data_IF_640980297382
#
_entry.id   IF_640980297382
#
_cell.length_a   1.000
_cell.length_b   1.000
_cell.length_c   1.000
_cell.angle_alpha   90.00
_cell.angle_beta   90.00
_cell.angle_gamma   90.00
#
_symmetry.space_group_name_H-M   'P 1'
#
loop_
_entity.id
_entity.type
_entity.pdbx_description
1 polymer ?
#
# COMPACT_ATOMS: atom_id res chain seq x y z
N UNK A 1 -63.15 -12.08 -33.70
CA UNK A 1 -62.73 -11.09 -33.68
C UNK A 1 -62.34 -10.08 -32.41
N UNK A 2 -61.02 -9.37 -32.44
CA UNK A 2 -60.51 -8.99 -30.78
C UNK A 2 -62.05 -8.13 -30.19
N UNK A 3 -61.70 -7.33 -28.66
CA UNK A 3 -60.98 -7.23 -28.32
C UNK A 3 -61.72 -6.64 -27.23
N UNK A 4 -61.21 -6.90 -25.44
CA UNK A 4 -60.59 -5.60 -24.70
C UNK A 4 -61.04 -5.67 -23.36
N UNK A 5 -59.87 -5.70 -22.52
CA UNK A 5 -59.86 -5.07 -21.13
C UNK A 5 -59.90 -4.75 -19.93
N UNK A 6 -60.35 -5.33 -18.71
CA UNK A 6 -59.99 -4.73 -17.95
C UNK A 6 -60.13 -5.38 -16.44
N UNK A 7 -59.99 -5.62 -15.26
CA UNK A 7 -58.54 -5.40 -14.52
C UNK A 7 -58.19 -5.76 -13.49
N UNK A 8 -57.01 -6.22 -13.11
CA UNK A 8 -56.66 -6.93 -12.06
C UNK A 8 -55.66 -6.00 -11.47
N UNK A 9 -56.13 -6.06 -9.98
CA UNK A 9 -55.96 -5.35 -9.34
C UNK A 9 -54.71 -6.06 -8.41
N UNK A 10 -54.07 -4.70 -7.61
CA UNK A 10 -52.74 -4.96 -7.08
C UNK A 10 -52.10 -5.98 -5.96
N UNK A 11 -51.15 -6.82 -5.91
CA UNK A 11 -50.71 -7.44 -4.89
C UNK A 11 -49.35 -6.94 -4.82
N UNK A 12 -48.97 -6.92 -4.06
CA UNK A 12 -47.61 -5.54 -3.94
C UNK A 12 -46.92 -7.04 -3.22
N UNK A 13 -46.04 -7.82 -4.17
CA UNK A 13 -45.03 -8.37 -3.66
C UNK A 13 -43.63 -8.09 -3.31
N UNK A 14 -43.26 -7.85 -2.03
CA UNK A 14 -42.28 -7.26 -1.36
C UNK A 14 -41.31 -8.13 -1.84
N UNK A 15 -40.71 -7.87 -2.83
CA UNK A 15 -38.91 -8.08 -3.15
C UNK A 15 -37.99 -7.94 -2.14
N UNK A 16 -37.45 -8.97 -1.04
CA UNK A 16 -36.56 -8.76 -0.45
C UNK A 16 -35.36 -8.82 -1.01
N UNK A 17 -35.21 -7.36 -1.30
CA UNK A 17 -33.84 -7.04 -2.03
C UNK A 17 -32.72 -7.39 -1.16
N UNK A 18 -32.13 -8.09 -1.27
CA UNK A 18 -30.63 -8.59 -0.56
C UNK A 18 -29.38 -7.21 -0.67
N UNK A 19 -29.78 -6.24 0.10
CA UNK A 19 -28.62 -5.04 0.16
C UNK A 19 -27.45 -5.77 0.78
N UNK A 20 -26.59 -5.42 -0.83
CA UNK A 20 -25.33 -6.40 -0.50
C UNK A 20 -24.69 -4.89 0.46
N UNK A 21 -24.18 -4.72 1.54
CA UNK A 21 -23.70 -4.29 2.48
C UNK A 21 -22.43 -3.99 1.84
N UNK A 22 -22.26 -2.98 1.51
CA UNK A 22 -20.53 -2.49 1.18
C UNK A 22 -20.18 -2.17 2.54
N UNK A 23 -19.50 -3.05 3.41
CA UNK A 23 -19.10 -3.14 4.68
C UNK A 23 -17.90 -1.80 4.48
N UNK A 24 -17.92 -0.56 4.68
CA UNK A 24 -16.79 0.48 4.31
C UNK A 24 -16.12 -0.18 5.49
N UNK A 25 -15.03 -0.87 5.79
CA UNK A 25 -14.24 -1.10 6.70
C UNK A 25 -13.44 0.69 7.11
N UNK A 26 -14.51 1.70 7.68
CA UNK A 26 -13.47 2.41 8.48
C UNK A 26 -12.61 1.74 9.03
N UNK A 27 -11.26 1.75 8.50
CA UNK A 27 -9.61 1.84 9.38
C UNK A 27 -10.09 2.45 10.28
N UNK A 28 -10.11 1.86 11.60
CA UNK A 28 -9.61 2.27 12.74
C UNK A 28 -8.72 1.77 12.57
N UNK A 29 -7.43 3.12 12.48
CA UNK A 29 -6.39 3.48 12.62
C UNK A 29 -5.71 3.14 14.30
N UNK A 30 -5.69 1.45 14.42
CA UNK A 30 -5.11 1.86 15.52
C UNK A 30 -3.79 1.71 16.07
N UNK A 31 -3.82 3.05 17.00
CA UNK A 31 -2.35 3.43 17.18
C UNK A 31 -1.45 1.94 17.19
N UNK A 32 -0.26 2.41 17.04
CA UNK A 32 1.00 1.73 17.22
C UNK A 32 1.30 1.51 18.90
N UNK A 33 1.29 0.87 19.47
CA UNK A 33 1.98 0.65 21.26
C UNK A 33 3.28 -0.44 20.98
N UNK A 34 3.97 -0.13 21.06
CA UNK A 34 5.27 -0.52 20.91
C UNK A 34 6.44 0.21 21.21
N UNK A 35 7.74 -0.21 20.88
CA UNK A 35 8.69 0.63 20.79
C UNK A 35 9.11 0.85 19.16
N UNK A 36 8.85 1.98 18.95
CA UNK A 36 9.65 2.43 17.24
C UNK A 36 10.97 2.18 17.17
N UNK A 37 11.57 1.57 16.20
CA UNK A 37 12.85 2.08 15.68
C UNK A 37 12.90 2.02 13.74
N UNK A 38 13.75 2.83 13.33
CA UNK A 38 13.90 3.50 12.24
C UNK A 38 14.25 2.46 11.68
N UNK A 39 13.77 1.75 10.68
CA UNK A 39 14.36 0.51 9.70
C UNK A 39 14.92 1.10 8.83
N UNK A 40 15.20 2.01 8.41
CA UNK A 40 16.12 2.56 7.18
C UNK A 40 16.25 4.48 7.41
N UNK A 41 17.96 4.95 7.90
CA UNK A 41 18.11 6.10 7.55
C UNK A 41 18.26 6.08 6.45
N UNK A 42 17.67 7.27 5.38
CA UNK A 42 17.97 7.78 4.32
C UNK A 42 19.20 9.04 3.99
N UNK A 43 19.36 8.90 5.03
CA UNK A 43 20.01 9.97 5.26
C UNK A 43 21.99 9.46 5.33
N UNK A 44 21.59 7.94 5.07
CA UNK A 44 23.14 7.15 5.70
C UNK A 44 23.34 6.18 4.26
N UNK A 45 22.39 6.34 3.13
CA UNK A 45 22.41 5.33 2.15
C UNK A 45 23.11 5.33 1.50
N UNK A 46 24.17 4.75 1.38
CA UNK A 46 25.30 5.00 0.09
C UNK A 46 24.55 4.66 -1.13
N UNK A 47 24.89 5.14 -2.45
CA UNK A 47 24.59 5.49 -3.94
C UNK A 47 25.21 4.62 -4.27
N UNK A 48 25.02 3.67 -5.71
CA UNK A 48 26.17 2.59 -6.37
C UNK A 48 26.62 3.89 -7.33
N UNK A 49 27.53 3.92 -7.66
CA UNK A 49 28.71 4.35 -9.05
C UNK A 49 28.11 4.98 -10.08
N UNK A 50 26.43 4.34 -10.41
CA UNK A 50 25.33 5.21 -11.29
C UNK A 50 24.78 5.48 -10.58
N UNK A 51 24.45 5.80 -9.02
CA UNK A 51 23.37 6.54 -8.63
C UNK A 51 22.09 6.24 -8.03
N UNK A 52 22.28 5.01 -8.56
CA UNK A 52 21.26 4.23 -8.04
C UNK A 52 21.23 3.79 -6.56
N UNK A 53 19.92 3.53 -6.20
CA UNK A 53 19.58 3.28 -4.39
C UNK A 53 19.68 1.72 -4.17
N UNK A 54 20.60 1.43 -3.30
CA UNK A 54 21.13 -0.47 -3.15
C UNK A 54 20.06 -0.87 -2.91
N UNK A 55 19.46 -1.80 -3.81
CA UNK A 55 18.41 -3.26 -3.36
C UNK A 55 16.62 -2.39 -3.78
N UNK A 56 17.01 -1.42 -3.99
CA UNK A 56 15.34 -0.34 -4.07
C UNK A 56 15.27 -0.24 -5.70
N UNK A 57 13.96 -0.93 -6.07
CA UNK A 57 13.64 -1.16 -7.43
C UNK A 57 12.48 -0.80 -7.55
N UNK A 58 12.20 0.65 -8.69
CA UNK A 58 10.90 0.35 -9.28
C UNK A 58 10.42 -0.69 -10.55
N UNK A 59 8.93 -1.50 -10.21
CA UNK A 59 8.62 -2.38 -10.90
C UNK A 59 7.47 -1.83 -11.41
N UNK A 60 6.58 -2.39 -11.94
CA UNK A 60 5.28 -1.95 -12.93
C UNK A 60 5.08 -0.99 -13.22
N UNK A 61 5.86 0.18 -14.31
CA UNK A 61 5.69 1.68 -14.50
C UNK A 61 6.11 2.77 -13.54
N UNK A 62 6.71 2.27 -12.11
CA UNK A 62 7.80 3.23 -10.86
C UNK A 62 8.57 3.41 -11.82
N UNK A 63 8.91 4.74 -11.92
CA UNK A 63 10.24 5.07 -12.80
C UNK A 63 10.77 6.49 -11.64
N UNK A 64 12.11 6.52 -12.04
CA UNK A 64 12.79 8.11 -11.42
C UNK A 64 12.97 7.81 -9.97
N UNK A 65 12.98 6.47 -9.61
CA UNK A 65 13.20 6.56 -8.02
C UNK A 65 14.63 7.08 -7.65
N UNK A 66 14.33 8.02 -6.87
CA UNK A 66 15.79 8.73 -6.44
C UNK A 66 15.22 9.40 -4.65
N UNK A 67 16.92 9.66 -3.96
CA UNK A 67 16.96 10.31 -2.86
C UNK A 67 16.54 11.75 -3.00
N UNK A 68 15.67 12.21 -2.48
CA UNK A 68 15.24 13.78 -2.38
C UNK A 68 15.48 14.59 -1.14
N UNK A 69 16.40 15.75 -1.52
CA UNK A 69 16.43 16.79 -0.11
C UNK A 69 15.26 17.55 -0.46
N UNK A 70 14.23 17.75 -0.95
CA UNK A 70 13.26 18.64 -1.20
C UNK A 70 12.41 19.03 -0.22
N UNK A 71 12.41 19.57 0.67
CA UNK A 71 11.90 20.22 2.47
C UNK A 71 10.29 20.00 2.33
N UNK A 72 9.57 19.89 1.46
CA UNK A 72 7.89 19.85 1.19
C UNK A 72 7.85 18.40 1.05
N UNK A 73 8.96 17.09 0.80
CA UNK A 73 9.18 15.80 0.66
C UNK A 73 9.81 14.88 1.48
N UNK A 74 10.73 15.69 2.53
CA UNK A 74 10.87 14.65 3.71
C UNK A 74 10.52 15.37 5.21
N UNK A 75 10.20 14.15 5.67
CA UNK A 75 9.40 14.07 6.84
C UNK A 75 10.34 14.05 8.31
N UNK A 76 11.51 13.58 7.97
CA UNK A 76 12.50 13.25 8.87
C UNK A 76 13.53 13.32 8.57
N UNK A 77 14.87 13.62 9.19
CA UNK A 77 15.96 13.78 8.54
C UNK A 77 15.99 14.67 7.36
N UNK A 78 17.21 14.48 6.12
CA UNK A 78 17.44 15.06 5.13
C UNK A 78 17.12 14.83 3.99
N UNK A 79 16.71 13.48 3.72
CA UNK A 79 16.95 12.78 2.40
C UNK A 79 15.15 11.72 2.88
N UNK A 80 14.67 11.66 1.80
CA UNK A 80 13.55 10.97 2.07
C UNK A 80 13.39 10.33 0.39
N UNK A 81 12.68 9.37 0.37
CA UNK A 81 12.82 8.15 -1.47
C UNK A 81 11.34 9.22 -2.33
N UNK A 82 11.54 9.18 -3.44
CA UNK A 82 10.84 10.01 -4.32
C UNK A 82 10.62 9.40 -5.50
N UNK A 83 9.66 8.88 -6.37
CA UNK A 83 9.02 8.23 -7.24
C UNK A 83 8.27 8.85 -8.49
N UNK A 84 8.08 8.10 -9.66
CA UNK A 84 7.12 8.19 -10.40
C UNK A 84 6.22 7.70 -11.13
N UNK A 85 4.85 7.95 -11.20
CA UNK A 85 4.20 6.88 -11.61
C UNK A 85 3.42 7.77 -13.32
N UNK A 86 3.42 6.94 -14.51
CA UNK A 86 2.67 7.50 -15.37
C UNK A 86 1.39 6.32 -15.50
N UNK A 87 0.32 7.32 -15.49
CA UNK A 87 -0.99 6.50 -15.75
C UNK A 87 -1.70 7.26 -16.81
N UNK A 88 -1.95 5.21 -17.86
CA UNK A 88 -1.90 6.12 -18.86
C UNK A 88 -3.41 5.16 -19.59
N UNK A 89 -4.14 5.97 -20.03
CA UNK A 89 -5.69 5.51 -20.47
C UNK A 89 -5.44 4.08 -20.62
N UNK A 90 -5.76 2.88 -20.58
CA UNK A 90 -6.16 1.70 -20.76
C UNK A 90 -5.03 0.92 -20.28
N UNK A 91 -4.20 1.47 -19.63
CA UNK A 91 -2.89 1.00 -19.20
C UNK A 91 -3.38 0.66 -18.18
N UNK A 92 -1.66 0.29 -17.26
CA UNK A 92 -1.62 -0.05 -16.09
C UNK A 92 -1.63 1.44 -14.95
N UNK A 93 -2.24 1.36 -14.06
CA UNK A 93 -2.21 3.04 -13.52
C UNK A 93 -1.75 2.62 -11.60
N UNK A 94 -0.51 1.47 -11.34
CA UNK A 94 0.03 1.23 -10.61
C UNK A 94 1.05 0.85 -11.00
N UNK A 95 2.04 1.93 -10.08
CA UNK A 95 3.42 1.55 -9.72
C UNK A 95 3.74 0.46 -8.23
N UNK A 96 4.55 -0.07 -8.24
CA UNK A 96 5.15 -0.70 -6.97
C UNK A 96 6.78 -0.25 -6.97
N UNK A 97 6.96 -0.09 -5.93
CA UNK A 97 8.52 0.49 -5.29
C UNK A 97 8.78 -0.61 -4.55
N UNK A 98 9.99 -1.76 -4.75
CA UNK A 98 10.44 -3.01 -3.63
C UNK A 98 11.20 -2.28 -3.34
N UNK A 99 11.73 -2.42 -2.19
CA UNK A 99 13.18 -2.83 -1.50
C UNK A 99 13.44 -4.59 -1.39
N UNK A 100 14.93 -4.82 -1.35
CA UNK A 100 15.00 -6.17 -1.19
C UNK A 100 15.46 -6.08 0.36
N UNK A 101 14.99 -6.51 1.13
CA UNK A 101 15.71 -6.81 2.64
C UNK A 101 17.04 -7.54 2.49
N UNK A 102 18.25 -6.90 2.85
CA UNK A 102 19.29 -7.68 3.52
C UNK A 102 18.76 -8.60 4.51
N UNK A 103 20.06 -9.55 4.59
CA UNK A 103 19.79 -11.04 5.08
C UNK A 103 19.82 -10.73 6.90
N UNK A 104 20.59 -9.85 7.45
CA UNK A 104 20.49 -9.84 8.86
C UNK A 104 19.12 -8.71 9.44
N UNK A 105 18.03 -8.16 7.99
CA UNK A 105 17.16 -7.63 8.34
C UNK A 105 15.57 -8.20 8.23
N UNK A 106 15.64 -10.20 7.85
CA UNK A 106 14.79 -10.71 7.67
C UNK A 106 13.63 -10.83 8.21
N UNK A 107 14.44 -10.91 9.63
CA UNK A 107 13.78 -11.69 10.54
C UNK A 107 12.48 -10.54 11.13
N UNK A 108 11.66 -10.59 11.19
CA UNK A 108 10.41 -9.60 12.07
C UNK A 108 9.36 -11.05 12.87
N UNK A 109 9.87 -11.40 13.09
CA UNK A 109 9.19 -12.44 14.38
C UNK A 109 8.67 -11.51 15.69
N UNK A 110 9.67 -10.61 15.96
CA UNK A 110 9.13 -9.98 16.82
C UNK A 110 8.39 -8.08 16.66
N UNK A 111 8.03 -8.10 15.63
CA UNK A 111 8.04 -6.98 14.79
C UNK A 111 6.44 -6.70 14.78
N UNK A 112 5.34 -5.76 15.38
CA UNK A 112 4.29 -6.11 15.48
C UNK A 112 3.72 -5.58 14.40
N UNK A 113 4.40 -4.15 13.81
CA UNK A 113 3.75 -3.87 12.06
C UNK A 113 4.96 -2.58 11.50
N UNK A 114 4.30 -2.24 10.60
CA UNK A 114 5.38 -0.68 10.48
C UNK A 114 4.50 0.38 10.39
N UNK A 115 5.22 1.66 10.62
CA UNK A 115 4.79 2.92 9.95
C UNK A 115 5.12 3.90 9.14
N UNK A 116 4.74 3.91 8.37
CA UNK A 116 5.34 5.22 6.98
C UNK A 116 4.70 6.46 6.99
N UNK A 117 5.28 7.26 6.73
CA UNK A 117 5.03 8.51 6.21
C UNK A 117 5.19 8.89 4.71
N UNK A 118 4.09 8.73 4.30
CA UNK A 118 3.54 9.63 2.35
C UNK A 118 3.33 10.79 2.47
N UNK A 119 3.87 11.01 1.34
CA UNK A 119 3.59 12.75 1.10
C UNK A 119 3.06 12.42 -0.61
N UNK A 120 2.04 12.97 -0.64
CA UNK A 120 1.24 13.45 -2.34
C UNK A 120 1.21 14.52 -2.64
N UNK A 121 2.09 14.97 -3.48
CA UNK A 121 2.17 16.39 -4.07
C UNK A 121 1.47 16.83 -4.87
N UNK A 122 0.41 15.89 -5.55
CA UNK A 122 -0.32 15.88 -6.51
C UNK A 122 -1.77 16.18 -5.81
N UNK A 123 -2.16 17.52 -6.83
CA UNK A 123 -3.84 17.87 -6.59
C UNK A 123 -4.89 17.08 -6.35
N UNK A 124 -4.55 15.41 -6.63
CA UNK A 124 -5.78 14.17 -6.70
C UNK A 124 -5.23 13.42 -5.81
N UNK A 125 -5.93 12.29 -5.51
CA UNK A 125 -6.12 11.62 -4.48
C UNK A 125 -5.00 10.16 -5.22
N UNK A 126 -4.29 9.96 -4.50
CA UNK A 126 -3.56 8.39 -4.85
C UNK A 126 -3.73 7.41 -3.34
N UNK A 127 -3.81 6.09 -4.05
CA UNK A 127 -3.72 4.86 -2.84
C UNK A 127 -2.32 4.56 -3.08
N UNK A 128 -2.10 4.28 -1.66
CA UNK A 128 -0.81 3.25 -0.58
C UNK A 128 -1.10 1.92 -0.61
N UNK A 129 -1.02 0.78 -1.68
CA UNK A 129 -1.10 -0.66 -0.49
C UNK A 129 0.30 -0.50 -0.09
N UNK A 130 0.58 -1.94 0.93
CA UNK A 130 1.65 -2.27 0.83
C UNK A 130 1.50 -4.06 1.23
N UNK A 131 2.87 -4.39 0.77
CA UNK A 131 3.12 -5.49 0.87
C UNK A 131 4.65 -6.59 0.90
N UNK A 132 4.65 -7.71 1.49
CA UNK A 132 5.81 -8.34 1.63
C UNK A 132 5.74 -9.81 1.35
N UNK A 133 6.85 -9.70 0.60
CA UNK A 133 7.63 -11.38 0.37
C UNK A 133 8.12 -11.91 1.33
N UNK A 134 7.89 -13.46 1.46
CA UNK A 134 8.42 -14.08 2.56
C UNK A 134 8.97 -15.51 2.20
N UNK A 135 9.35 -15.83 2.99
CA UNK A 135 10.41 -17.12 2.63
C UNK A 135 11.18 -17.51 1.17
N UNK A 136 11.40 -18.83 1.04
CA UNK A 136 12.10 -19.38 0.04
C UNK A 136 11.34 -19.01 -1.89
N UNK A 137 10.12 -19.70 -1.40
CA UNK A 137 9.34 -18.79 -2.14
C UNK A 137 8.62 -17.74 -2.13
N UNK A 138 9.56 -16.54 -1.96
CA UNK A 138 8.87 -15.41 -2.22
C UNK A 138 7.42 -15.05 -2.21
N UNK A 139 6.59 -15.91 -1.09
CA UNK A 139 5.39 -15.40 -1.12
C UNK A 139 4.50 -14.15 -1.00
N UNK A 140 3.89 -13.44 -2.08
CA UNK A 140 3.35 -12.24 -2.00
C UNK A 140 2.15 -12.30 -0.95
N UNK A 141 1.80 -11.00 0.20
CA UNK A 141 1.54 -10.93 0.95
C UNK A 141 1.06 -9.46 1.08
N UNK A 142 -0.29 -9.17 0.76
CA UNK A 142 -1.00 -7.78 1.05
C UNK A 142 -1.52 -7.07 1.44
N UNK A 143 -1.94 -6.13 2.26
CA UNK A 143 -3.13 -5.45 2.87
C UNK A 143 -3.60 -4.50 2.03
N UNK A 144 -4.83 -3.95 2.48
CA UNK A 144 -5.55 -3.24 1.88
C UNK A 144 -4.99 -1.94 1.55
N UNK A 145 -5.17 -1.04 0.35
CA UNK A 145 -4.34 0.38 -0.24
C UNK A 145 -5.08 1.06 0.80
N UNK A 146 -3.99 2.30 1.62
CA UNK A 146 -4.84 3.05 1.79
C UNK A 146 -4.94 4.66 1.18
N UNK A 147 -5.57 5.69 1.16
CA UNK A 147 -6.04 6.90 0.69
C UNK A 147 -5.00 7.76 1.28
N UNK A 148 -4.37 8.27 0.20
CA UNK A 148 -3.20 9.43 0.30
C UNK A 148 -3.99 10.73 -0.76
N UNK A 149 -4.15 11.66 0.35
CA UNK A 149 -4.64 12.56 -0.13
C UNK A 149 -3.71 13.62 -0.34
N UNK A 150 -3.46 14.99 -1.28
CA UNK A 150 -3.07 15.44 -1.40
C UNK A 150 -2.27 16.55 -0.26
N UNK A 151 -0.79 16.25 -0.20
CA UNK A 151 0.33 16.37 1.28
C UNK A 151 0.29 15.54 1.81
N UNK A 152 0.41 15.41 2.79
CA UNK A 152 1.28 14.38 4.05
C UNK A 152 0.39 13.71 4.59
N UNK A 153 0.18 12.42 4.68
CA UNK A 153 -0.22 11.11 5.23
C UNK A 153 0.92 10.39 5.88
N UNK A 154 0.48 10.66 7.67
CA UNK A 154 2.04 10.27 8.56
C UNK A 154 1.30 9.23 9.25
N UNK A 155 2.65 8.33 9.95
CA UNK A 155 2.19 7.39 10.51
C UNK A 155 1.01 6.39 10.33
N UNK A 156 1.51 6.24 9.05
CA UNK A 156 0.36 5.11 8.01
C UNK A 156 1.07 3.51 8.95
N UNK A 157 0.28 3.39 9.64
CA UNK A 157 0.41 1.54 10.78
C UNK A 157 -0.19 0.33 9.47
N UNK A 158 0.69 0.08 9.54
CA UNK A 158 0.62 -1.60 8.44
C UNK A 158 0.79 -3.11 9.63
N UNK A 159 -0.40 -3.51 10.34
CA UNK A 159 0.23 -4.29 11.84
C UNK A 159 0.18 -5.57 11.00
N UNK A 160 1.25 -6.09 11.69
CA UNK A 160 1.29 -7.72 11.48
C UNK A 160 0.58 -8.96 12.29
N UNK A 161 0.07 -8.27 13.12
CA UNK A 161 -0.87 -9.42 14.02
C UNK A 161 -2.79 -9.29 14.00
N UNK A 162 -3.01 -8.51 13.11
CA UNK A 162 -4.12 -8.73 12.65
C UNK A 162 -4.40 -9.38 11.04
N UNK A 163 -5.94 -10.09 11.16
CA UNK A 163 -6.64 -10.80 10.17
C UNK A 163 -6.83 -10.16 8.76
N UNK A 164 -5.89 -8.83 8.33
CA UNK A 164 -6.03 -8.02 7.50
C UNK A 164 -5.13 -8.06 6.49
N UNK A 165 -4.36 -9.24 5.96
CA UNK A 165 -3.60 -9.55 5.22
C UNK A 165 -4.49 -10.52 3.87
N UNK A 166 -3.96 -10.72 3.05
CA UNK A 166 -4.37 -11.60 1.82
C UNK A 166 -3.27 -12.02 1.59
N UNK A 167 -3.24 -13.48 0.33
CA UNK A 167 -2.34 -13.89 -0.47
C UNK A 167 -2.74 -15.24 -1.06
N UNK A 168 -2.11 -15.82 -2.03
CA UNK A 168 -2.62 -16.90 -2.70
C UNK A 168 -3.16 -17.99 -2.05
N UNK A 169 -3.02 -17.95 -0.92
CA UNK A 169 -3.17 -19.27 0.27
C UNK A 169 -4.07 -18.86 1.10
N UNK A 170 -4.77 -17.44 1.11
CA UNK A 170 -6.18 -17.21 1.26
C UNK A 170 -7.35 -16.97 0.19
N UNK A 171 -6.84 -17.52 -0.70
CA UNK A 171 -7.79 -16.58 -2.12
C UNK A 171 -7.83 -15.71 -2.34
N UNK A 172 -7.03 -15.19 -1.87
CA UNK A 172 -6.55 -13.46 -2.31
C UNK A 172 -7.93 -12.45 -1.02
N UNK A 173 -8.10 -13.27 0.16
CA UNK A 173 -8.77 -12.48 1.00
C UNK A 173 -8.32 -11.95 1.67
N UNK A 174 -8.71 -10.67 2.63
CA UNK A 174 -8.12 -10.08 4.01
C UNK A 174 -8.68 -10.80 4.87
N UNK A 175 -8.37 -12.12 5.39
CA UNK A 175 -8.55 -12.87 6.54
C UNK A 175 -7.66 -13.15 6.99
N UNK A 176 -5.99 -13.60 7.13
CA UNK A 176 -4.93 -13.56 8.02
C UNK A 176 -4.12 -12.75 8.13
N UNK A 177 -3.70 -12.51 9.27
CA UNK A 177 -2.26 -12.09 9.52
C UNK A 177 -0.98 -12.74 8.85
N UNK A 178 -0.42 -11.68 8.21
CA UNK A 178 1.23 -12.38 7.44
C UNK A 178 1.71 -13.57 8.02
N UNK A 179 2.42 -14.74 7.35
CA UNK A 179 3.01 -15.82 7.90
C UNK A 179 4.47 -15.36 7.72
N UNK A 180 5.35 -16.51 7.86
CA UNK A 180 7.27 -16.49 7.59
C UNK A 180 7.68 -15.42 7.73
N UNK A 181 7.23 -14.89 8.90
CA UNK A 181 7.95 -13.29 9.56
C UNK A 181 9.33 -13.76 9.82
N UNK A 182 9.74 -15.32 9.92
CA UNK A 182 11.34 -14.86 10.01
C UNK A 182 11.80 -14.88 8.90
N UNK A 183 11.20 -14.93 7.60
CA UNK A 183 12.12 -14.90 6.22
C UNK A 183 11.55 -13.76 5.86
N UNK A 184 11.72 -12.32 6.16
CA UNK A 184 11.05 -11.46 5.00
C UNK A 184 12.07 -11.19 4.01
N UNK A 185 11.56 -11.19 3.01
CA UNK A 185 12.81 -11.01 2.08
C UNK A 185 12.59 -9.61 0.78
N UNK A 186 11.88 -8.83 1.19
CA UNK A 186 11.29 -7.96 0.30
C UNK A 186 9.93 -7.08 0.86
N UNK A 187 9.70 -5.56 0.95
CA UNK A 187 8.80 -5.02 1.10
C UNK A 187 8.57 -4.39 -0.15
N UNK A 188 7.08 -3.93 -0.35
CA UNK A 188 6.68 -3.48 -1.43
C UNK A 188 5.80 -2.14 -1.42
N UNK A 189 6.22 -0.78 -1.57
CA UNK A 189 5.10 0.06 -1.48
C UNK A 189 3.93 0.09 -3.32
N UNK A 190 2.85 -0.27 -3.13
CA UNK A 190 2.01 -0.17 -4.35
C UNK A 190 1.22 1.49 -4.71
N UNK A 191 2.05 2.02 -5.53
CA UNK A 191 1.14 3.49 -5.60
C UNK A 191 0.04 3.09 -7.33
N UNK A 192 -1.17 3.53 -6.51
CA UNK A 192 -1.88 3.20 -7.47
C UNK A 192 -2.73 4.89 -8.06
N UNK A 193 -2.85 5.15 -9.36
CA UNK A 193 -3.53 6.18 -9.90
C UNK A 193 -5.07 5.71 -9.89
N UNK A 194 -5.97 6.75 -10.02
CA UNK A 194 -7.42 6.92 -10.33
C UNK A 194 -7.91 7.48 -11.81
N UNK A 195 -6.68 8.24 -12.51
CA UNK A 195 -7.29 8.94 -13.44
C UNK A 195 -5.77 8.91 -14.06
N UNK A 196 -5.75 9.37 -15.54
CA UNK A 196 -4.57 9.33 -16.64
C UNK A 196 -3.78 10.22 -16.43
N UNK A 197 -3.01 10.29 -16.26
CA UNK A 197 -1.68 11.81 -16.03
C UNK A 197 -0.30 11.06 -15.09
N UNK A 198 0.59 11.97 -15.07
CA UNK A 198 2.00 11.59 -14.17
C UNK A 198 1.62 12.04 -12.95
N UNK A 199 2.04 11.24 -12.00
CA UNK A 199 1.67 11.36 -10.35
C UNK A 199 3.56 11.13 -9.84
N UNK A 200 3.32 11.76 -9.11
CA UNK A 200 5.08 11.91 -8.05
C UNK A 200 4.47 11.23 -6.66
N UNK A 201 5.28 10.75 -5.88
CA UNK A 201 5.17 10.67 -4.47
C UNK A 201 6.26 10.42 -3.71
N UNK A 202 6.23 10.92 -2.54
CA UNK A 202 7.54 10.95 -1.11
C UNK A 202 7.12 9.44 -0.37
N UNK A 203 8.02 8.67 -0.11
CA UNK A 203 8.03 7.71 1.13
C UNK A 203 9.76 8.25 1.88
N UNK A 204 8.81 8.14 3.50
CA UNK A 204 9.81 8.94 4.72
C UNK A 204 9.54 8.24 5.68
N UNK A 205 10.56 8.03 6.53
CA UNK A 205 10.21 7.86 8.36
C UNK A 205 9.81 6.18 8.26
N UNK A 206 10.30 5.57 7.49
CA UNK A 206 10.25 3.88 7.28
C UNK A 206 10.60 3.72 9.22
N UNK A 207 9.76 2.80 9.44
CA UNK A 207 9.96 2.57 11.12
C UNK A 207 8.99 1.13 11.39
N UNK A 208 9.95 0.29 12.39
CA UNK A 208 9.16 -0.99 12.97
C UNK A 208 8.79 -0.75 14.22
N UNK A 209 7.66 -1.39 14.82
CA UNK A 209 6.86 -1.48 16.25
C UNK A 209 6.95 -2.62 16.64
N UNK A 210 7.59 -2.53 18.05
CA UNK A 210 8.36 -4.12 18.55
C UNK A 210 7.65 -4.12 19.69
#
# INVERSE_FOLDING_TARGET
MQNGRNRFASGKCTALRFALAWVFVCTLLFPAQGAERLLIDFDQVALTEDGAIPDWYGKEFATGLVLTAEPSAVSEGRLALYGYLEATPGGNRRAMIQWMLPEDMRDWTQIKGLLVDFYNPNDKDLRMGFAIQTGESWTWQEIAPVRLAPGWTKDIYYPFDQPVWKSASTGWSYVLPPFDLEDVRGINFLVVAFEDGSYEFALDNIRVVE
#
